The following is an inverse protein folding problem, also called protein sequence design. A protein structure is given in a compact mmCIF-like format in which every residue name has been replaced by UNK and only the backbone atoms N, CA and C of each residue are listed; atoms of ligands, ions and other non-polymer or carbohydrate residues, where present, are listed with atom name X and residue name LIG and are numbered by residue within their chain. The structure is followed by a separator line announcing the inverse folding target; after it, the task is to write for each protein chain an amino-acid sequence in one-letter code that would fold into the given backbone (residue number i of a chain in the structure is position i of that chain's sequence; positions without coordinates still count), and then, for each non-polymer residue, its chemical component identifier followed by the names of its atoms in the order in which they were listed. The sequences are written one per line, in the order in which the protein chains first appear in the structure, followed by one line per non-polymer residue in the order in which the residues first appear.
data_IF_517657470366
#
_entry.id   IF_517657470366
#
_cell.length_a   1.000
_cell.length_b   1.000
_cell.length_c   1.000
_cell.angle_alpha   90.00
_cell.angle_beta   90.00
_cell.angle_gamma   90.00
#
_symmetry.space_group_name_H-M   'P 1'
#
loop_
_entity.id
_entity.type
_entity.pdbx_description
1 polymer ?
#
# COMPACT_ATOMS: atom_id res chain seq x y z
N UNK A 1 3.86 9.25 15.65
CA UNK A 1 5.03 9.38 13.71
C UNK A 1 3.73 9.51 13.19
N UNK A 2 4.03 10.21 12.11
CA UNK A 2 3.13 10.32 10.50
C UNK A 2 2.63 8.95 9.88
N UNK A 3 1.32 9.37 9.84
CA UNK A 3 1.06 8.15 8.89
C UNK A 3 0.72 8.56 7.45
N UNK A 4 1.32 7.20 6.36
CA UNK A 4 1.67 7.19 5.19
C UNK A 4 0.22 6.47 4.56
N UNK A 5 -0.51 6.76 3.76
CA UNK A 5 -0.78 5.35 2.60
C UNK A 5 -0.35 5.53 1.53
N UNK A 6 -0.09 4.12 0.64
CA UNK A 6 1.01 3.75 -0.19
C UNK A 6 -0.11 3.05 -1.15
N UNK A 7 0.25 3.38 -2.55
CA UNK A 7 -0.42 2.55 -3.71
C UNK A 7 0.54 2.54 -5.19
N UNK A 8 0.45 1.41 -5.48
CA UNK A 8 1.46 1.18 -6.95
C UNK A 8 0.77 1.71 -7.91
N UNK A 9 1.18 2.28 -8.91
CA UNK A 9 0.52 2.45 -10.24
C UNK A 9 1.94 1.93 -11.24
N UNK A 10 1.55 0.91 -12.58
CA UNK A 10 2.60 0.54 -13.05
C UNK A 10 1.98 0.21 -14.59
N UNK A 11 2.40 0.84 -15.83
CA UNK A 11 1.65 0.53 -16.75
C UNK A 11 0.25 1.76 -17.03
N UNK A 12 -0.35 0.77 -18.47
CA UNK A 12 -2.09 0.94 -18.83
C UNK A 12 -2.82 0.13 -17.72
N UNK A 13 -2.68 -0.82 -17.00
CA UNK A 13 -3.85 -1.89 -16.51
C UNK A 13 -4.82 -1.06 -15.81
N UNK A 14 -4.07 0.20 -14.83
CA UNK A 14 -4.67 0.71 -14.01
C UNK A 14 -4.85 2.12 -14.48
N UNK A 15 -5.73 2.78 -14.81
CA UNK A 15 -5.47 4.42 -14.86
C UNK A 15 -5.74 5.20 -13.39
N UNK A 16 -5.10 6.42 -13.61
CA UNK A 16 -5.04 7.14 -12.58
C UNK A 16 -5.95 7.64 -11.62
N UNK A 17 -7.08 7.32 -12.36
CA UNK A 17 -8.62 7.41 -11.47
C UNK A 17 -8.93 6.67 -10.65
N UNK A 18 -7.92 5.08 -10.64
CA UNK A 18 -8.07 4.18 -9.21
C UNK A 18 -7.43 4.51 -8.24
N UNK A 19 -6.11 5.53 -8.56
CA UNK A 19 -5.16 5.95 -7.46
C UNK A 19 -5.97 7.27 -7.03
N UNK A 20 -6.61 8.22 -7.90
CA UNK A 20 -7.49 9.10 -6.98
C UNK A 20 -8.69 8.80 -6.64
N UNK A 21 -9.25 7.30 -6.99
CA UNK A 21 -10.69 6.97 -6.27
C UNK A 21 -9.88 6.18 -4.63
N UNK A 22 -8.95 6.35 -4.92
CA UNK A 22 -8.49 4.84 -3.87
C UNK A 22 -8.32 5.79 -2.80
N UNK A 23 -7.31 7.06 -3.34
CA UNK A 23 -7.34 8.26 -2.18
C UNK A 23 -8.47 9.04 -1.35
N UNK A 24 -9.42 9.19 -2.42
CA UNK A 24 -11.04 9.74 -2.19
C UNK A 24 -11.54 8.65 -0.93
N UNK A 25 -11.40 7.65 -1.50
CA UNK A 25 -11.62 6.57 0.09
C UNK A 25 -10.90 6.42 1.23
N UNK A 26 -10.07 6.78 1.01
CA UNK A 26 -9.30 6.85 2.01
C UNK A 26 -9.67 8.25 3.11
N UNK A 27 -9.60 9.20 2.31
CA UNK A 27 -9.76 10.57 2.88
C UNK A 27 -11.47 10.66 3.26
N UNK A 28 -12.36 9.79 3.00
CA UNK A 28 -13.74 9.78 3.35
C UNK A 28 -13.78 8.68 5.00
N UNK A 29 -12.70 8.02 5.06
CA UNK A 29 -12.86 6.47 5.64
C UNK A 29 -11.42 6.83 7.04
N UNK A 30 -10.66 7.97 6.60
CA UNK A 30 -9.54 7.89 7.98
C UNK A 30 -9.35 9.23 8.74
N UNK A 31 -9.76 9.00 10.06
CA UNK A 31 -10.02 10.53 10.80
C UNK A 31 -8.32 10.84 11.01
N UNK A 32 -7.56 9.74 11.10
CA UNK A 32 -6.06 10.46 11.43
C UNK A 32 -5.73 10.58 10.87
N UNK A 33 -4.76 12.24 11.01
CA UNK A 33 -3.76 12.64 9.74
C UNK A 33 -3.12 11.69 8.93
N UNK A 34 -3.25 11.78 7.74
CA UNK A 34 -1.78 10.83 6.87
C UNK A 34 -1.70 11.62 5.88
N UNK A 35 -0.79 11.17 5.28
CA UNK A 35 -0.83 11.38 3.64
C UNK A 35 -0.49 10.41 2.59
N UNK A 36 -0.65 10.47 1.76
CA UNK A 36 -1.39 9.87 0.31
C UNK A 36 -0.18 9.60 -0.77
N UNK A 37 0.52 8.73 -0.92
CA UNK A 37 1.59 8.45 -1.94
C UNK A 37 1.20 7.92 -3.20
N UNK A 38 1.74 7.68 -4.22
CA UNK A 38 1.74 7.07 -5.57
C UNK A 38 3.13 6.59 -5.84
N UNK A 39 3.53 5.28 -6.12
CA UNK A 39 4.49 4.54 -6.76
C UNK A 39 3.85 4.29 -7.89
N UNK A 40 4.83 5.59 -8.73
CA UNK A 40 4.70 5.29 -10.43
C UNK A 40 5.56 6.05 -11.32
N UNK A 41 5.45 5.16 -12.41
CA UNK A 41 6.38 6.08 -13.65
C UNK A 41 5.84 7.15 -14.45
N UNK A 42 4.44 7.35 -14.36
CA UNK A 42 3.42 8.18 -14.97
C UNK A 42 2.74 9.01 -14.05
N UNK A 43 2.87 10.35 -13.90
CA UNK A 43 1.84 10.93 -12.86
C UNK A 43 0.54 11.58 -13.77
N UNK A 44 0.09 11.66 -15.08
CA UNK A 44 -0.46 12.28 -15.83
C UNK A 44 -1.88 11.82 -15.20
N UNK A 45 -2.22 12.82 -14.73
CA UNK A 45 -4.13 12.95 -14.28
C UNK A 45 -3.94 12.43 -12.67
N UNK A 46 -3.07 12.10 -11.83
CA UNK A 46 -3.16 12.34 -10.66
C UNK A 46 -3.49 13.40 -10.06
N UNK A 47 -4.33 13.36 -8.98
CA UNK A 47 -4.65 14.82 -8.18
C UNK A 47 -3.55 15.23 -7.61
N UNK A 48 -3.78 16.77 -7.71
CA UNK A 48 -2.44 17.55 -7.20
C UNK A 48 -1.90 17.08 -5.96
N UNK A 49 -2.92 16.70 -4.62
CA UNK A 49 -2.63 16.59 -3.09
C UNK A 49 -1.74 14.91 -3.15
N UNK A 50 -1.51 14.28 -4.42
CA UNK A 50 -0.85 12.72 -4.18
C UNK A 50 0.62 13.09 -4.25
N UNK A 51 1.60 12.64 -3.09
CA UNK A 51 2.88 12.71 -3.68
C UNK A 51 3.24 11.57 -4.55
N UNK A 52 3.72 12.27 -5.66
CA UNK A 52 4.61 10.84 -6.62
C UNK A 52 6.01 10.47 -5.99
N UNK A 53 5.89 9.36 -5.68
CA UNK A 53 7.30 8.51 -5.79
C UNK A 53 7.79 8.05 -6.96
N UNK A 54 8.50 8.35 -7.70
CA UNK A 54 8.95 7.13 -8.83
C UNK A 54 9.26 6.18 -8.53
N UNK A 55 9.19 5.36 -9.56
CA UNK A 55 9.44 3.90 -8.97
C UNK A 55 11.40 3.76 -9.61
N UNK A 56 11.43 2.97 -8.70
CA UNK A 56 12.94 2.90 -8.86
C UNK A 56 13.55 2.08 -10.04
N UNK A 57 14.49 2.63 -10.87
CA UNK A 57 15.14 2.19 -11.60
C UNK A 57 15.96 0.59 -11.39
N UNK A 58 15.47 0.02 -10.68
CA UNK A 58 15.79 -1.97 -10.20
C UNK A 58 16.46 -2.53 -11.38
N UNK A 59 16.96 -3.33 -12.09
CA UNK A 59 17.16 -4.30 -12.54
C UNK A 59 16.40 -5.82 -12.47
N UNK A 60 15.35 -6.23 -13.08
CA UNK A 60 14.63 -7.26 -12.89
C UNK A 60 13.37 -7.31 -12.09
N UNK A 61 12.88 -6.16 -11.47
CA UNK A 61 11.74 -5.40 -10.91
C UNK A 61 11.10 -4.77 -12.03
N UNK A 62 10.12 -5.24 -13.06
CA UNK A 62 9.17 -4.60 -13.85
C UNK A 62 8.26 -5.16 -13.68
N UNK A 63 7.05 -4.25 -13.47
CA UNK A 63 5.56 -4.53 -13.11
C UNK A 63 5.18 -4.04 -11.69
N UNK A 64 4.07 -4.61 -11.19
CA UNK A 64 3.58 -4.66 -10.05
C UNK A 64 4.01 -4.99 -8.74
N UNK A 65 5.73 -5.99 -8.98
CA UNK A 65 6.55 -6.36 -8.20
C UNK A 65 6.95 -4.97 -7.33
N UNK A 66 6.89 -3.79 -8.62
CA UNK A 66 6.90 -2.87 -8.05
C UNK A 66 7.03 -2.53 -6.10
N UNK A 67 5.72 -2.59 -6.12
CA UNK A 67 5.48 -2.47 -4.56
C UNK A 67 6.58 -3.39 -3.54
N UNK A 68 7.48 -4.48 -3.85
CA UNK A 68 8.29 -4.78 -2.88
C UNK A 68 9.56 -3.27 -2.43
N UNK A 69 9.63 -2.13 -3.50
CA UNK A 69 10.56 -1.09 -3.35
C UNK A 69 9.85 -0.29 -1.72
N UNK A 70 8.86 -0.20 -1.54
CA UNK A 70 8.38 -0.20 -0.32
C UNK A 70 8.89 -0.56 1.06
N UNK A 71 9.31 -1.61 0.82
CA UNK A 71 10.26 -2.17 1.98
C UNK A 71 11.77 -1.40 1.65
N UNK A 72 12.05 -1.05 0.99
CA UNK A 72 13.52 -0.33 0.59
C UNK A 72 14.02 0.86 1.75
N UNK A 73 15.20 0.38 2.39
CA UNK A 73 15.78 1.65 3.10
C UNK A 73 15.76 2.76 2.65
N UNK A 74 15.55 3.38 1.36
CA UNK A 74 15.32 4.10 -0.06
C UNK A 74 14.36 5.22 -0.13
N UNK A 75 13.39 4.17 0.30
CA UNK A 75 12.36 4.60 0.19
C UNK A 75 12.19 6.19 1.27
N UNK A 76 11.34 6.99 0.69
CA UNK A 76 11.59 8.75 1.18
C UNK A 76 10.21 9.17 2.40
N UNK A 77 10.27 7.96 2.51
CA UNK A 77 9.21 8.01 3.80
C UNK A 77 9.92 7.22 5.49
N UNK A 78 9.03 8.34 6.40
CA UNK A 78 9.61 8.37 7.65
C UNK A 78 8.14 7.88 8.34
N UNK A 79 7.80 6.91 8.70
CA UNK A 79 6.62 6.83 9.82
C UNK A 79 5.59 5.65 9.88
N UNK A 80 4.61 5.36 9.84
CA UNK A 80 3.76 4.04 10.00
C UNK A 80 2.96 3.99 8.53
N UNK A 81 3.28 3.16 7.66
CA UNK A 81 3.30 2.86 6.11
C UNK A 81 1.84 1.99 6.13
N UNK A 82 0.72 2.18 5.78
CA UNK A 82 -0.17 1.60 4.96
C UNK A 82 -0.26 1.46 3.87
N UNK A 83 -0.55 -0.01 3.07
CA UNK A 83 -0.18 -0.50 1.58
C UNK A 83 -1.67 -1.17 1.28
N UNK A 84 -2.14 -0.22 0.32
CA UNK A 84 -3.27 -0.90 -0.33
C UNK A 84 -3.02 -0.97 -2.15
N UNK A 85 -3.60 -2.31 -2.67
CA UNK A 85 -3.82 -2.54 -4.13
C UNK A 85 -4.70 -1.71 -4.42
N UNK A 86 -4.88 -1.34 -5.74
CA UNK A 86 -5.56 -0.34 -6.77
C UNK A 86 -7.30 -1.20 -6.62
N UNK A 87 -7.01 -2.06 -6.73
CA UNK A 87 -8.73 -2.68 -6.75
C UNK A 87 -9.20 -2.91 -5.83
N UNK A 88 -9.08 -2.08 -4.39
CA UNK A 88 -9.54 -2.28 -3.19
C UNK A 88 -10.83 -1.13 -3.25
N UNK A 89 -11.89 -1.73 -2.44
CA UNK A 89 -12.89 -1.28 -1.79
C UNK A 89 -12.69 -0.74 -0.21
N UNK A 90 -12.48 0.46 -0.06
CA UNK A 90 -13.25 1.10 1.61
C UNK A 90 -14.17 2.17 1.46
N UNK A 91 -15.23 1.17 2.50
CA UNK A 91 -16.55 1.49 2.88
C UNK A 91 -16.55 1.75 4.44
N UNK A 92 -15.82 1.68 5.12
CA UNK A 92 -15.44 1.26 6.94
C UNK A 92 -14.15 2.16 7.40
N UNK A 93 -14.42 2.91 8.50
CA UNK A 93 -13.37 3.47 9.13
C UNK A 93 -12.24 2.89 9.07
N UNK A 94 -10.89 2.93 8.49
CA UNK A 94 -9.92 2.32 9.08
C UNK A 94 -8.75 3.02 9.78
N UNK A 95 -9.03 3.45 10.70
CA UNK A 95 -8.25 4.20 11.80
C UNK A 95 -7.59 3.22 12.86
N UNK A 96 -8.41 2.36 12.55
CA UNK A 96 -7.61 0.71 13.03
C UNK A 96 -6.79 0.22 12.55
N UNK A 97 -6.46 0.60 11.34
CA UNK A 97 -5.05 0.04 10.60
C UNK A 97 -3.64 0.46 11.05
N UNK A 98 -3.99 1.91 11.42
CA UNK A 98 -2.71 2.79 12.10
C UNK A 98 -2.31 2.43 13.46
N UNK A 99 -3.64 1.68 14.41
CA UNK A 99 -2.70 2.09 15.98
C UNK A 99 -3.31 0.36 16.18
N UNK A 100 -3.32 -0.57 15.05
CA UNK A 100 -3.39 -2.12 15.53
C UNK A 100 -1.57 -2.45 15.33
N UNK A 101 -0.94 -3.19 16.53
CA UNK A 101 0.08 -3.14 17.06
C UNK A 101 1.83 -2.30 16.43
N UNK A 102 1.07 -1.05 16.65
CA UNK A 102 2.55 0.03 16.24
C UNK A 102 3.75 -0.34 16.57
N UNK A 103 4.91 -0.21 15.20
CA UNK A 103 6.06 -0.91 14.75
C UNK A 103 6.21 -2.05 14.64
N UNK A 104 5.26 -2.86 15.02
CA UNK A 104 5.14 -4.51 14.20
C UNK A 104 5.19 -4.85 12.77
N UNK A 105 5.83 -5.23 11.72
CA UNK A 105 5.64 -5.70 10.69
C UNK A 105 3.85 -6.45 10.17
N UNK A 106 2.79 -5.82 9.76
CA UNK A 106 1.69 -6.69 9.51
C UNK A 106 1.81 -6.75 8.54
N UNK A 107 1.16 -8.07 7.63
CA UNK A 107 -0.13 -8.42 6.90
C UNK A 107 -0.91 -9.01 6.71
N UNK A 108 -2.17 -9.12 5.94
CA UNK A 108 -3.62 -9.41 5.91
C UNK A 108 -3.82 -11.31 5.79
N UNK A 109 -3.87 -11.85 6.58
CA UNK A 109 -3.76 -13.11 6.80
C UNK A 109 -4.92 -13.69 5.56
N UNK A 110 -3.85 -14.59 4.59
CA UNK A 110 -4.72 -15.53 3.47
C UNK A 110 -5.67 -16.10 4.15
N UNK A 111 -6.77 -16.18 4.10
CA UNK A 111 -7.96 -16.78 3.97
C UNK A 111 -8.09 -18.49 3.44
N UNK A 112 -7.10 -18.33 2.83
CA UNK A 112 -7.37 -20.14 2.23
C UNK A 112 -5.72 -20.57 3.26
N UNK A 113 -5.84 -20.84 4.30
CA UNK A 113 -5.35 -21.67 5.49
C UNK A 113 -6.06 -22.47 5.95
N UNK A 114 -7.15 -22.56 5.72
CA UNK A 114 -8.04 -23.86 5.98
C UNK A 114 -7.67 -24.88 5.37
N UNK A 115 -6.80 -25.60 6.25
CA UNK A 115 -6.37 -27.07 5.82
C UNK A 115 -4.63 -27.57 5.50
N UNK A 116 -4.01 -26.91 6.41
CA UNK A 116 -3.18 -27.89 6.55
C UNK A 116 -2.99 -28.61 8.05
N UNK A 117 -3.00 -29.35 8.67
CA UNK A 117 -2.67 -29.49 10.02
C UNK A 117 -1.32 -30.32 9.59
N UNK A 118 -0.22 -29.54 9.80
CA UNK A 118 1.38 -29.67 10.20
C UNK A 118 1.08 -31.30 11.75
N UNK A 119 0.66 -32.38 10.98
CA UNK A 119 0.85 -33.43 12.38
C UNK A 119 2.62 -33.24 12.35
N UNK A 120 2.89 -32.34 13.52
CA UNK A 120 4.65 -32.45 14.53
C UNK A 120 5.33 -34.17 14.38
N UNK A 121 5.79 -34.14 13.32
CA UNK A 121 6.63 -35.68 13.42
C UNK A 121 7.66 -35.01 14.83
N UNK A 122 6.98 -35.55 15.80
CA UNK A 122 8.01 -35.29 16.85
C UNK A 122 9.48 -36.37 16.60
N UNK A 123 10.59 -36.93 16.29
CA UNK A 123 11.21 -37.42 16.61
C UNK A 123 12.45 -37.49 17.43
#
# INVERSE_FOLDING_TARGET
MPNHVICVKWGSKYTSQYVNILKNMCQRHTKVPFEFHCLTEDAQGLDVDINVIKLPALPGIKTWWSKLYMFSPALPIKGTILYFDLDVIIFKNIDCLFSYKPNEFMIIRDFNRCRVSVSLYTS
#
